data_IF_152946928406
#
_entry.id   IF_152946928406
#
_cell.length_a   1.000
_cell.length_b   1.000
_cell.length_c   1.000
_cell.angle_alpha   90.00
_cell.angle_beta   90.00
_cell.angle_gamma   90.00
#
_symmetry.space_group_name_H-M   'P 1'
#
loop_
_entity.id
_entity.type
_entity.pdbx_description
1 polymer ?
#
# COMPACT_ATOMS: atom_id res chain seq x y z
N UNK A 1 -0.58 -4.07 8.80
CA UNK A 1 -0.03 -3.78 7.37
C UNK A 1 1.00 -4.32 6.64
N UNK A 2 2.39 -4.38 7.45
CA UNK A 2 3.77 -5.02 6.74
C UNK A 2 3.93 -6.18 6.97
N UNK A 3 3.54 -7.01 8.03
CA UNK A 3 2.98 -8.19 8.43
C UNK A 3 2.28 -8.69 7.71
N UNK A 4 1.21 -8.57 7.44
CA UNK A 4 0.29 -9.38 6.18
C UNK A 4 0.46 -9.40 5.33
N UNK A 5 0.95 -8.07 4.69
CA UNK A 5 1.45 -8.05 3.45
C UNK A 5 2.89 -8.62 2.99
N UNK A 6 3.72 -9.03 3.94
CA UNK A 6 4.63 -10.07 3.55
C UNK A 6 4.32 -11.64 4.07
N UNK A 7 3.67 -11.92 4.68
CA UNK A 7 2.77 -13.30 4.70
C UNK A 7 1.85 -13.85 3.23
N UNK A 8 1.07 -12.57 2.85
CA UNK A 8 -0.17 -13.08 1.67
C UNK A 8 0.67 -12.53 0.55
N UNK A 9 1.50 -11.14 0.23
CA UNK A 9 2.34 -11.29 -1.02
C UNK A 9 3.37 -11.65 -0.88
N UNK A 10 4.26 -12.32 -0.31
CA UNK A 10 5.35 -12.11 -0.04
C UNK A 10 6.72 -11.23 -0.26
N UNK A 11 5.73 -9.88 -0.04
CA UNK A 11 7.02 -8.16 -0.31
C UNK A 11 6.97 -7.91 1.37
N UNK A 12 7.77 -7.28 1.61
CA UNK A 12 8.14 -6.02 2.43
C UNK A 12 7.77 -4.64 1.82
N UNK A 13 6.46 -4.13 2.24
CA UNK A 13 6.06 -2.81 2.16
C UNK A 13 7.24 -1.94 2.74
N UNK A 14 7.42 -0.58 2.12
CA UNK A 14 8.53 0.74 2.77
C UNK A 14 7.25 1.34 3.46
N UNK A 15 7.85 2.51 4.01
CA UNK A 15 6.76 3.20 4.63
C UNK A 15 6.22 4.15 3.87
N UNK A 16 6.73 4.52 2.70
CA UNK A 16 5.68 5.40 1.91
C UNK A 16 4.55 4.22 1.22
N UNK A 17 4.65 2.92 1.08
CA UNK A 17 3.29 2.39 0.69
C UNK A 17 2.36 1.99 1.94
N UNK A 18 3.06 2.06 3.20
CA UNK A 18 2.06 1.54 3.98
C UNK A 18 1.64 2.81 4.23
N UNK A 19 2.12 4.05 4.23
CA UNK A 19 1.13 5.41 4.58
C UNK A 19 -0.16 5.63 3.38
N UNK A 20 0.61 5.63 2.10
CA UNK A 20 -0.82 5.13 1.33
C UNK A 20 -1.76 4.07 1.82
N UNK A 21 -1.41 2.99 1.84
CA UNK A 21 -2.57 1.92 2.42
C UNK A 21 -3.18 2.57 3.61
N UNK A 22 -2.53 3.23 4.77
CA UNK A 22 -3.62 3.72 5.91
C UNK A 22 -4.26 4.93 5.18
N UNK A 23 -4.12 5.73 4.36
CA UNK A 23 -4.99 6.57 3.82
C UNK A 23 -6.20 6.15 3.15
N UNK A 24 -5.86 5.24 2.29
CA UNK A 24 -6.72 4.35 1.55
C UNK A 24 -7.74 3.83 2.58
N UNK A 25 -7.68 2.90 3.49
CA UNK A 25 -8.28 2.42 4.47
C UNK A 25 -9.05 3.17 5.60
N UNK A 26 -8.47 4.59 5.36
CA UNK A 26 -9.53 5.70 6.02
C UNK A 26 -10.64 5.52 5.29
N UNK A 27 -11.15 5.52 4.15
CA UNK A 27 -12.03 5.70 3.37
C UNK A 27 -13.27 7.16 3.32
N UNK A 28 -12.24 8.34 4.00
CA UNK A 28 -12.26 9.64 4.13
C UNK A 28 -12.20 10.84 3.05
N UNK A 29 -11.51 10.26 1.88
CA UNK A 29 -11.09 10.52 1.17
C UNK A 29 -10.30 9.86 -0.22
N UNK A 30 -10.37 10.90 -1.22
CA UNK A 30 -9.86 10.26 -2.57
C UNK A 30 -8.57 10.40 -2.65
N UNK A 31 -7.50 9.11 -3.10
CA UNK A 31 -5.98 9.53 -2.78
C UNK A 31 -5.12 9.56 -4.27
N UNK A 32 -4.56 10.43 -4.07
CA UNK A 32 -3.85 10.13 -5.35
C UNK A 32 -2.18 9.90 -4.94
N UNK A 33 -1.45 8.98 -5.76
CA UNK A 33 -0.27 7.96 -5.05
C UNK A 33 0.45 8.58 -6.29
N UNK A 34 1.76 9.62 -5.82
CA UNK A 34 2.16 10.14 -6.83
C UNK A 34 3.82 9.22 -6.63
N UNK A 35 4.41 8.69 -7.53
CA UNK A 35 5.87 7.82 -7.53
C UNK A 35 6.47 7.70 -8.69
N UNK A 36 7.54 7.23 -9.02
CA UNK A 36 8.36 6.98 -9.89
C UNK A 36 7.83 5.54 -10.70
N UNK A 37 8.13 5.19 -12.02
CA UNK A 37 7.65 3.72 -12.60
C UNK A 37 8.46 2.88 -11.75
N UNK A 38 8.42 1.19 -11.52
CA UNK A 38 9.08 0.78 -10.62
C UNK A 38 9.16 1.14 -9.35
N UNK A 39 8.64 2.23 -8.25
CA UNK A 39 8.50 2.58 -7.03
C UNK A 39 8.06 1.47 -6.07
N UNK A 40 7.16 0.39 -7.07
CA UNK A 40 6.78 -0.12 -6.11
C UNK A 40 4.65 0.19 -6.08
N UNK A 41 4.67 1.39 -6.28
CA UNK A 41 3.05 2.01 -6.27
C UNK A 41 2.03 1.16 -6.85
N UNK A 42 2.39 -0.32 -7.44
CA UNK A 42 1.24 -1.12 -7.48
C UNK A 42 0.77 -2.04 -6.74
N UNK A 43 1.65 -2.04 -5.50
CA UNK A 43 2.15 -2.56 -3.94
C UNK A 43 1.27 -2.24 -3.36
N UNK A 44 0.85 -0.73 -3.74
CA UNK A 44 -0.32 0.32 -3.08
C UNK A 44 -1.94 -0.18 -3.15
N UNK A 45 -1.89 -0.54 -4.50
CA UNK A 45 -3.47 -0.86 -5.19
C UNK A 45 -3.84 -2.31 -4.37
N UNK A 46 -3.09 -3.40 -4.34
CA UNK A 46 -3.27 -4.67 -3.92
C UNK A 46 -3.41 -4.66 -2.35
N UNK A 47 -2.46 -4.28 -1.57
CA UNK A 47 -2.19 -4.53 0.11
C UNK A 47 -3.77 -4.09 0.37
N UNK A 48 -4.37 -3.06 0.44
CA UNK A 48 -5.28 -2.58 0.85
C UNK A 48 -6.63 -3.79 1.05
N UNK A 49 -6.79 -4.38 0.00
CA UNK A 49 -7.49 -5.87 0.06
C UNK A 49 -7.54 -6.63 1.13
N UNK A 50 -5.71 -6.52 1.96
CA UNK A 50 -6.35 -7.32 2.95
C UNK A 50 -6.60 -7.86 4.46
N UNK A 51 -7.57 -6.05 4.42
CA UNK A 51 -8.22 -5.66 5.82
C UNK A 51 -9.31 -5.03 5.26
#
# INVERSE_FOLDING_TARGET
>A
IRRRTQEVLGYRPCLWQIRVVEAILRHDKDIIAIAAMGSGKTLTFWMPLLF
#
